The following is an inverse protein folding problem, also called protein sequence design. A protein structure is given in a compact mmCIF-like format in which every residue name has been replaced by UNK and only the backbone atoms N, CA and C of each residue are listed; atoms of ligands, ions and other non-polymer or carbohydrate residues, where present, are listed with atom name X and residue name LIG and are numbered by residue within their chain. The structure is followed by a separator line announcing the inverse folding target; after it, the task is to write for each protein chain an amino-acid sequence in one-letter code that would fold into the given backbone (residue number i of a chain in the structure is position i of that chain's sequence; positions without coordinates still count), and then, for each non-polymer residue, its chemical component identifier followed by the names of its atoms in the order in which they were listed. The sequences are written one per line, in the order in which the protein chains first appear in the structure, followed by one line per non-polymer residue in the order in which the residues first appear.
data_IF_280281894139
#
_entry.id   IF_280281894139
#
_cell.length_a   1.000
_cell.length_b   1.000
_cell.length_c   1.000
_cell.angle_alpha   90.00
_cell.angle_beta   90.00
_cell.angle_gamma   90.00
#
_symmetry.space_group_name_H-M   'P 1'
#
loop_
_entity.id
_entity.type
_entity.pdbx_description
1 polymer ?
#
# COMPACT_ATOMS: atom_id res chain seq x y z
N UNK A 1 -29.86 -9.10 -13.54
CA UNK A 1 -28.90 -8.06 -12.47
C UNK A 1 -28.64 -6.80 -13.23
N UNK A 2 -29.50 -5.75 -12.71
CA UNK A 2 -28.84 -4.61 -12.90
C UNK A 2 -27.48 -4.63 -13.18
N UNK A 3 -26.39 -3.27 -13.78
CA UNK A 3 -25.59 -2.66 -13.27
C UNK A 3 -24.92 -2.52 -11.57
N UNK A 4 -25.93 -1.76 -11.62
CA UNK A 4 -25.85 -1.18 -10.05
C UNK A 4 -25.96 -1.97 -8.89
N UNK A 5 -26.92 -3.51 -9.15
CA UNK A 5 -27.00 -4.34 -8.34
C UNK A 5 -25.13 -5.20 -8.33
N UNK A 6 -24.94 -5.14 -8.83
CA UNK A 6 -24.10 -5.87 -9.33
C UNK A 6 -22.28 -4.90 -8.48
N UNK A 7 -22.41 -3.62 -8.84
CA UNK A 7 -21.37 -3.15 -8.00
C UNK A 7 -21.82 -3.36 -6.62
N UNK A 8 -23.03 -2.97 -6.40
CA UNK A 8 -23.50 -3.13 -4.80
C UNK A 8 -23.34 -4.67 -4.13
N UNK A 9 -22.85 -5.65 -5.02
CA UNK A 9 -22.74 -6.99 -4.52
C UNK A 9 -21.14 -7.12 -4.02
N UNK A 10 -20.67 -6.85 -5.17
CA UNK A 10 -19.12 -7.16 -5.37
C UNK A 10 -18.20 -5.99 -3.85
N UNK A 11 -19.09 -4.57 -3.71
CA UNK A 11 -18.90 -4.03 -2.54
C UNK A 11 -18.96 -4.77 -1.10
N UNK A 12 -20.23 -5.36 -1.28
CA UNK A 12 -20.70 -6.00 0.33
C UNK A 12 -19.60 -7.50 -0.04
N UNK A 13 -19.42 -8.31 -0.84
CA UNK A 13 -18.40 -9.44 -1.40
C UNK A 13 -17.17 -8.83 -0.42
N UNK A 14 -16.56 -7.72 -1.16
CA UNK A 14 -14.92 -7.26 -0.78
C UNK A 14 -15.21 -7.41 1.08
N UNK A 15 -16.33 -6.09 1.45
CA UNK A 15 -16.23 -5.61 2.94
C UNK A 15 -16.58 -7.00 4.13
N UNK A 16 -17.53 -8.19 3.42
CA UNK A 16 -17.12 -9.59 4.27
C UNK A 16 -15.97 -10.19 4.09
N UNK A 17 -15.62 -10.13 3.09
CA UNK A 17 -13.99 -11.09 2.74
C UNK A 17 -13.39 -10.53 3.80
N UNK A 18 -12.82 -8.74 3.70
CA UNK A 18 -12.04 -7.96 4.56
C UNK A 18 -12.54 -7.94 5.81
N UNK A 19 -13.23 -8.88 6.49
CA UNK A 19 -13.63 -8.71 8.06
C UNK A 19 -14.07 -6.83 8.00
N UNK A 20 -14.55 -6.54 7.52
CA UNK A 20 -15.51 -5.10 7.52
C UNK A 20 -17.01 -5.36 7.74
N UNK A 21 -17.40 -6.38 7.70
CA UNK A 21 -18.78 -6.68 7.79
C UNK A 21 -19.08 -7.51 8.36
N UNK A 22 -20.21 -7.64 9.12
CA UNK A 22 -20.95 -8.92 9.97
C UNK A 22 -21.63 -9.00 9.25
N UNK A 23 -21.47 -10.90 9.33
CA UNK A 23 -22.77 -11.95 8.75
C UNK A 23 -24.15 -11.62 8.66
N UNK A 24 -24.91 -10.53 9.63
CA UNK A 24 -25.98 -10.19 9.90
C UNK A 24 -26.22 -8.97 8.91
N UNK A 25 -25.02 -8.14 8.89
CA UNK A 25 -25.13 -6.91 8.00
C UNK A 25 -24.87 -7.19 6.71
N UNK A 26 -23.98 -8.25 6.32
CA UNK A 26 -24.35 -8.68 4.67
C UNK A 26 -25.60 -9.64 4.35
N UNK A 27 -26.37 -9.86 5.16
CA UNK A 27 -27.30 -10.83 4.66
C UNK A 27 -28.74 -9.60 4.40
N UNK A 28 -28.43 -8.58 5.68
CA UNK A 28 -29.66 -7.21 5.74
C UNK A 28 -29.55 -6.72 4.06
N UNK A 29 -28.29 -6.49 3.87
CA UNK A 29 -27.42 -5.52 2.47
C UNK A 29 -27.77 -6.60 1.40
N UNK A 30 -27.63 -8.26 1.12
CA UNK A 30 -28.01 -8.54 0.21
C UNK A 30 -29.46 -8.60 0.17
N UNK A 31 -30.30 -8.60 0.98
CA UNK A 31 -31.12 -8.93 0.55
C UNK A 31 -32.09 -7.40 -0.11
N UNK A 32 -31.74 -6.59 0.34
CA UNK A 32 -31.86 -5.34 -0.08
C UNK A 32 -31.47 -4.81 -1.42
N UNK A 33 -30.58 -5.56 -2.08
CA UNK A 33 -30.11 -5.48 -3.28
C UNK A 33 -30.90 -6.67 -4.39
N UNK A 34 -32.16 -7.42 -3.88
CA UNK A 34 -32.76 -7.96 -4.34
C UNK A 34 -32.19 -9.81 -4.17
N UNK A 35 -31.05 -9.99 -3.11
CA UNK A 35 -31.00 -11.91 -3.37
C UNK A 35 -31.77 -12.55 -2.62
N UNK A 36 -32.15 -13.73 -3.04
CA UNK A 36 -32.58 -14.36 -2.00
C UNK A 36 -31.55 -14.76 -0.52
N UNK A 37 -32.58 -15.22 0.38
CA UNK A 37 -31.94 -15.66 1.68
C UNK A 37 -30.89 -16.67 1.45
N UNK A 38 -31.20 -17.66 0.59
CA UNK A 38 -30.33 -19.29 0.07
C UNK A 38 -29.30 -18.24 -0.40
N UNK A 39 -29.07 -17.62 -1.58
CA UNK A 39 -28.64 -17.00 -2.37
C UNK A 39 -27.51 -16.50 -1.51
N UNK A 40 -28.17 -15.52 -0.70
CA UNK A 40 -27.09 -14.40 0.12
C UNK A 40 -26.47 -15.94 1.63
N UNK A 41 -27.24 -16.55 1.37
CA UNK A 41 -26.39 -17.94 2.48
C UNK A 41 -25.31 -18.65 2.26
N UNK A 42 -25.09 -19.07 0.40
CA UNK A 42 -24.18 -19.78 0.05
C UNK A 42 -23.12 -19.31 -0.66
N UNK A 43 -23.35 -17.37 -0.30
CA UNK A 43 -22.15 -16.42 -0.93
C UNK A 43 -21.74 -16.17 0.24
N UNK A 44 -22.14 -16.29 1.44
CA UNK A 44 -21.84 -16.31 2.66
C UNK A 44 -20.87 -17.36 3.40
N UNK A 45 -21.36 -18.43 3.15
CA UNK A 45 -20.47 -19.38 2.97
C UNK A 45 -19.04 -19.86 2.49
N UNK A 46 -19.52 -19.31 0.93
CA UNK A 46 -18.40 -19.24 -0.19
C UNK A 46 -17.44 -18.28 0.56
N UNK A 47 -17.81 -17.03 1.26
CA UNK A 47 -16.69 -16.08 0.98
C UNK A 47 -16.51 -16.34 3.18
N UNK A 48 -17.09 -17.28 3.44
CA UNK A 48 -16.57 -17.65 5.31
C UNK A 48 -16.07 -18.87 5.47
N UNK A 49 -14.66 -19.17 5.21
CA UNK A 49 -14.52 -20.92 5.50
C UNK A 49 -14.33 -20.68 6.83
N UNK A 50 -14.73 -21.87 7.24
CA UNK A 50 -15.32 -22.32 8.42
C UNK A 50 -14.52 -21.84 9.73
N UNK A 51 -15.09 -21.44 10.45
CA UNK A 51 -14.65 -21.12 11.99
C UNK A 51 -15.45 -20.95 12.70
N UNK A 52 -16.16 -22.16 13.11
CA UNK A 52 -17.53 -21.92 14.42
C UNK A 52 -16.86 -21.33 15.39
N UNK A 53 -17.83 -21.42 16.64
CA UNK A 53 -17.64 -20.97 17.79
C UNK A 53 -17.43 -19.50 18.79
N UNK A 54 -19.16 -19.06 19.12
CA UNK A 54 -19.06 -17.93 20.02
C UNK A 54 -17.74 -17.24 21.05
N UNK A 55 -17.47 -16.14 20.96
CA UNK A 55 -16.83 -15.58 21.74
C UNK A 55 -17.08 -13.92 21.45
N UNK A 56 -17.81 -13.67 23.15
CA UNK A 56 -17.97 -11.61 23.17
C UNK A 56 -16.29 -11.10 23.32
N UNK A 57 -15.42 -11.28 22.04
CA UNK A 57 -14.39 -10.22 22.13
C UNK A 57 -15.20 -9.35 20.80
N UNK A 58 -14.90 -8.02 21.22
CA UNK A 58 -15.45 -7.31 20.17
C UNK A 58 -14.45 -7.54 18.39
N UNK A 59 -15.30 -7.27 17.46
CA UNK A 59 -14.31 -7.80 16.32
C UNK A 59 -13.11 -7.23 15.90
N UNK A 60 -12.18 -8.26 16.04
CA UNK A 60 -10.86 -7.33 15.24
C UNK A 60 -10.93 -6.43 14.11
N UNK A 61 -10.46 -5.51 14.38
CA UNK A 61 -10.02 -4.79 12.95
C UNK A 61 -9.07 -4.92 12.54
N UNK A 62 -9.41 -5.43 11.11
CA UNK A 62 -8.73 -5.93 10.01
C UNK A 62 -8.15 -4.77 8.70
N UNK A 63 -7.04 -4.07 9.03
CA UNK A 63 -6.30 -3.16 8.02
C UNK A 63 -5.74 -3.79 7.17
N UNK A 64 -5.97 -3.41 5.83
CA UNK A 64 -5.60 -3.76 4.90
C UNK A 64 -4.36 -2.66 4.40
N UNK A 65 -3.00 -2.89 4.51
CA UNK A 65 -1.93 -2.29 3.87
C UNK A 65 -1.42 -2.79 2.30
N UNK A 66 -1.51 -2.31 1.28
CA UNK A 66 -0.95 -2.64 -0.43
C UNK A 66 0.25 -1.94 -0.22
N UNK A 67 1.95 -2.19 -0.25
CA UNK A 67 2.77 -1.64 -0.79
C UNK A 67 3.03 -2.18 -2.14
N UNK A 68 4.24 -1.72 -2.91
CA UNK A 68 5.06 -2.07 -3.39
C UNK A 68 5.60 -3.35 -3.12
N UNK A 69 6.29 -3.85 -4.59
CA UNK A 69 7.12 -5.14 -4.03
C UNK A 69 8.09 -5.28 -3.16
N UNK A 70 7.91 -5.78 -1.67
CA UNK A 70 9.28 -6.14 -0.99
C UNK A 70 10.40 -7.57 -1.17
N UNK A 71 10.72 -7.35 -1.74
CA UNK A 71 12.06 -8.42 -1.73
C UNK A 71 12.74 -8.89 -0.64
N UNK A 72 13.07 -8.01 0.24
CA UNK A 72 13.76 -8.00 1.72
C UNK A 72 13.48 -9.01 2.51
N UNK A 73 11.88 -9.42 3.02
CA UNK A 73 11.46 -9.56 3.77
C UNK A 73 10.95 -8.45 4.86
N UNK A 74 11.09 -6.98 4.78
CA UNK A 74 11.55 -6.26 5.67
C UNK A 74 9.52 -5.34 5.96
N UNK A 75 8.93 -5.60 5.01
CA UNK A 75 7.30 -5.43 5.15
C UNK A 75 6.70 -6.39 5.96
N UNK A 76 6.86 -7.89 6.16
CA UNK A 76 6.19 -8.98 6.41
C UNK A 76 6.52 -8.91 8.07
N UNK A 77 7.50 -8.76 7.59
CA UNK A 77 8.34 -8.58 9.18
C UNK A 77 7.93 -7.42 10.44
N UNK A 78 7.94 -6.39 9.60
CA UNK A 78 7.18 -5.20 10.28
C UNK A 78 5.70 -5.68 10.92
N UNK A 79 5.55 -5.70 9.71
CA UNK A 79 3.56 -6.53 10.06
C UNK A 79 3.21 -7.72 11.33
N UNK A 80 4.34 -8.30 10.86
CA UNK A 80 4.34 -9.70 12.06
C UNK A 80 4.74 -8.72 13.28
N UNK A 81 5.60 -7.91 13.36
CA UNK A 81 6.16 -7.32 14.24
C UNK A 81 4.75 -6.47 15.35
N UNK A 82 4.09 -5.62 14.27
CA UNK A 82 2.70 -5.31 14.87
C UNK A 82 1.63 -5.60 15.34
N UNK A 83 1.38 -7.05 14.84
CA UNK A 83 0.39 -7.95 14.98
C UNK A 83 -0.04 -8.24 15.92
N UNK A 84 2.17 -9.02 16.73
CA UNK A 84 2.57 -9.73 17.92
C UNK A 84 2.46 -8.55 19.14
N UNK A 85 2.67 -7.66 18.36
CA UNK A 85 2.72 -6.76 19.91
C UNK A 85 1.84 -5.20 20.15
N UNK A 86 1.11 -5.25 19.33
CA UNK A 86 -0.13 -4.15 19.30
C UNK A 86 -1.35 -4.91 20.43
N UNK A 87 -2.02 -3.92 21.48
CA UNK A 87 -2.99 -3.93 22.05
C UNK A 87 -4.66 -3.16 21.58
N UNK A 88 -4.66 -3.26 20.15
CA UNK A 88 -5.84 -2.16 20.16
C UNK A 88 -6.55 -3.15 19.18
N UNK A 89 -6.79 -4.20 19.16
CA UNK A 89 -7.42 -5.26 19.04
C UNK A 89 -7.46 -4.73 17.14
N UNK A 90 -6.20 -4.60 17.01
CA UNK A 90 -6.11 -4.25 15.05
C UNK A 90 -5.01 -5.54 14.89
N UNK A 91 -5.82 -5.86 13.38
CA UNK A 91 -5.09 -7.08 12.61
C UNK A 91 -4.55 -6.51 11.60
N UNK A 92 -3.47 -6.56 10.80
CA UNK A 92 -2.83 -5.65 9.91
C UNK A 92 -2.37 -6.95 8.83
N UNK A 93 -2.66 -7.32 7.45
CA UNK A 93 -3.06 -7.65 6.74
C UNK A 93 -2.14 -7.33 5.69
N UNK A 94 -0.75 -7.31 5.24
CA UNK A 94 0.04 -6.92 4.36
C UNK A 94 -0.11 -7.91 2.89
N UNK A 95 -0.28 -6.93 1.96
CA UNK A 95 -0.77 -7.35 0.41
C UNK A 95 1.03 -6.93 -0.67
N UNK A 96 1.54 -7.70 -0.92
CA UNK A 96 2.79 -7.10 -1.79
C UNK A 96 1.99 -7.21 -3.33
N UNK A 97 2.51 -5.63 -3.56
CA UNK A 97 2.19 -5.22 -4.82
C UNK A 97 3.36 -5.41 -5.92
N UNK A 98 3.24 -4.96 -7.20
CA UNK A 98 4.03 -5.24 -8.44
C UNK A 98 5.60 -3.95 -8.12
N UNK A 99 6.55 -4.38 -8.56
CA UNK A 99 7.54 -3.21 -8.37
C UNK A 99 7.69 -1.76 -9.29
N UNK A 100 7.03 -1.50 -9.99
CA UNK A 100 6.91 -0.67 -11.00
C UNK A 100 5.35 0.66 -10.48
N UNK A 101 6.28 1.60 -10.03
CA UNK A 101 5.80 2.81 -9.60
C UNK A 101 4.39 2.84 -10.33
N UNK A 102 4.27 2.76 -11.58
CA UNK A 102 3.36 3.57 -12.59
C UNK A 102 2.27 1.84 -12.57
N UNK A 103 2.41 1.02 -12.67
CA UNK A 103 1.20 0.06 -12.03
C UNK A 103 0.92 0.16 -10.97
N UNK A 104 1.57 0.03 -9.84
CA UNK A 104 1.14 1.16 -8.42
C UNK A 104 0.03 1.54 -8.57
N UNK A 105 0.05 3.12 -9.11
CA UNK A 105 -0.38 3.75 -9.21
C UNK A 105 -1.80 4.13 -9.83
N UNK A 106 -1.44 2.94 -11.21
CA UNK A 106 -2.81 2.03 -11.99
C UNK A 106 -3.97 1.77 -10.79
N UNK A 107 -3.19 0.10 -9.88
CA UNK A 107 -4.17 0.08 -9.23
C UNK A 107 -4.61 0.67 -8.28
N UNK A 108 -4.03 1.77 -7.52
CA UNK A 108 -4.80 2.68 -6.92
C UNK A 108 -5.37 3.40 -7.31
N UNK A 109 -5.42 4.31 -8.51
CA UNK A 109 -6.55 4.69 -9.05
C UNK A 109 -7.52 4.33 -9.41
N UNK A 110 -7.12 2.78 -9.79
CA UNK A 110 -8.74 1.81 -10.38
C UNK A 110 -9.28 1.84 -9.35
N UNK A 111 -8.83 1.59 -8.34
CA UNK A 111 -9.13 1.06 -6.70
C UNK A 111 -9.73 2.11 -6.08
N UNK A 112 -9.66 3.29 -5.89
CA UNK A 112 -10.20 4.33 -5.33
C UNK A 112 -11.09 5.03 -6.31
N UNK A 113 -10.86 4.86 -7.47
CA UNK A 113 -12.35 5.58 -8.54
C UNK A 113 -13.41 4.31 -8.54
N UNK A 114 -13.73 3.35 -8.05
CA UNK A 114 -14.13 2.43 -8.07
C UNK A 114 -15.04 2.53 -6.02
N UNK A 115 -14.40 3.37 -5.77
CA UNK A 115 -14.90 3.67 -4.36
C UNK A 115 -14.61 2.17 -3.45
N UNK A 116 -13.54 1.63 -4.25
CA UNK A 116 -13.69 -0.32 -3.28
C UNK A 116 -12.84 0.16 -1.89
N UNK A 117 -13.59 -0.73 -0.90
CA UNK A 117 -12.81 -0.77 0.52
C UNK A 117 -12.18 -2.15 0.84
N UNK A 118 -11.39 -2.28 -0.38
CA UNK A 118 -10.21 -3.28 -0.81
C UNK A 118 -8.88 -3.37 0.44
N UNK A 119 -8.25 -2.03 0.10
CA UNK A 119 -6.87 -1.02 1.10
C UNK A 119 -7.55 -0.45 1.91
N UNK A 120 -6.79 -0.06 2.84
CA UNK A 120 -6.94 0.96 4.04
C UNK A 120 -5.43 1.46 3.96
N UNK A 121 -4.15 1.08 4.06
CA UNK A 121 -3.30 1.98 3.70
C UNK A 121 -2.62 1.72 2.34
N UNK A 122 -1.74 2.93 1.91
CA UNK A 122 -1.36 2.80 0.32
C UNK A 122 0.37 2.90 0.76
N UNK A 123 1.07 2.55 0.31
CA UNK A 123 2.24 2.99 0.14
C UNK A 123 2.70 3.39 -1.33
N UNK A 124 2.42 5.14 -0.83
CA UNK A 124 2.15 6.59 -2.46
C UNK A 124 3.46 6.17 -2.33
N UNK A 125 4.02 6.53 -3.93
CA UNK A 125 5.51 7.36 -4.24
C UNK A 125 5.66 8.66 -3.81
N UNK A 126 6.50 8.99 -3.47
CA UNK A 126 6.22 10.48 -2.97
C UNK A 126 6.18 11.36 -3.97
N UNK A 127 6.08 11.58 -5.06
CA UNK A 127 5.81 12.40 -6.09
C UNK A 127 4.06 12.64 -6.37
N UNK A 128 3.55 11.22 -5.63
CA UNK A 128 1.51 11.49 -5.93
C UNK A 128 0.89 11.89 -4.65
N UNK A 129 1.75 12.21 -3.80
CA UNK A 129 0.69 12.68 -2.57
C UNK A 129 -0.05 14.02 -2.61
N UNK A 130 0.10 14.94 -3.28
CA UNK A 130 -0.34 15.91 -3.83
C UNK A 130 -1.60 15.79 -4.76
N UNK A 131 -1.12 14.41 -5.81
CA UNK A 131 -2.22 14.23 -6.58
C UNK A 131 -3.27 13.47 -5.89
N UNK A 132 -3.15 12.74 -5.06
CA UNK A 132 -3.91 11.76 -4.26
C UNK A 132 -4.94 12.64 -3.26
N UNK A 133 -4.45 13.62 -2.51
CA UNK A 133 -4.98 15.04 -1.80
C UNK A 133 -5.71 15.62 -2.59
N UNK A 134 -5.85 16.02 -3.79
CA UNK A 134 -6.30 16.87 -4.51
C UNK A 134 -7.55 15.88 -5.20
N UNK A 135 -7.57 14.47 -5.44
CA UNK A 135 -8.83 13.48 -5.60
C UNK A 135 -9.37 13.24 -4.22
N UNK A 136 -8.81 13.48 -3.12
CA UNK A 136 -10.17 13.19 -1.92
C UNK A 136 -9.68 11.85 -1.58
N UNK A 137 -8.53 11.23 -2.25
CA UNK A 137 -8.65 9.87 -2.16
C UNK A 137 -7.50 9.97 -0.93
N UNK A 138 -6.86 10.89 0.29
CA UNK A 138 -6.31 10.75 1.30
C UNK A 138 -7.04 11.25 2.19
N UNK A 139 -6.82 10.91 3.69
CA UNK A 139 -7.02 11.08 4.90
C UNK A 139 -5.94 12.39 5.31
N UNK A 140 -6.91 13.71 6.11
CA UNK A 140 -6.02 14.43 6.81
C UNK A 140 -5.25 13.80 7.63
N UNK A 141 -3.99 13.82 8.10
CA UNK A 141 -3.34 13.31 9.39
C UNK A 141 -2.79 14.03 10.40
N UNK A 142 -2.99 15.68 9.73
CA UNK A 142 -2.60 16.80 11.03
C UNK A 142 -3.15 16.85 12.32
N UNK A 143 -4.11 16.37 12.51
CA UNK A 143 -4.66 16.19 13.61
C UNK A 143 -4.65 15.01 14.24
N UNK A 144 -4.36 13.58 13.89
CA UNK A 144 -4.54 12.07 14.02
C UNK A 144 -2.58 12.22 13.90
N UNK A 145 -1.66 13.02 13.66
CA UNK A 145 -0.13 12.52 14.06
C UNK A 145 0.06 13.81 14.25
N UNK A 146 0.51 13.53 15.53
CA UNK A 146 1.15 14.26 16.97
C UNK A 146 2.39 15.47 15.93
N UNK A 147 2.58 16.60 16.37
CA UNK A 147 3.42 17.31 15.77
C UNK A 147 4.54 16.98 16.35
N UNK A 148 4.81 16.68 18.08
CA UNK A 148 6.02 15.94 18.42
C UNK A 148 6.82 14.72 17.77
N UNK A 149 5.51 14.07 17.34
CA UNK A 149 5.94 12.41 16.43
C UNK A 149 6.52 12.92 15.37
N UNK A 150 5.86 14.03 14.51
CA UNK A 150 6.57 14.20 13.22
C UNK A 150 7.84 14.83 13.49
N UNK A 151 8.26 15.60 14.78
CA UNK A 151 9.64 16.24 14.96
C UNK A 151 10.57 15.36 14.93
N UNK A 152 10.10 13.77 15.03
CA UNK A 152 11.59 13.24 14.89
C UNK A 152 11.54 12.46 13.55
N UNK A 153 10.88 13.36 12.70
CA UNK A 153 11.00 13.04 11.19
C UNK A 153 12.00 14.03 10.09
N UNK A 154 12.41 13.22 9.24
CA UNK A 154 13.07 14.16 8.05
C UNK A 154 11.80 15.05 7.68
N UNK A 155 12.68 16.59 7.64
CA UNK A 155 11.97 17.52 7.16
C UNK A 155 11.15 17.52 5.74
N UNK A 156 12.03 17.18 5.02
CA UNK A 156 11.94 16.95 3.65
C UNK A 156 10.94 16.42 2.95
N UNK A 157 10.89 14.91 3.62
CA UNK A 157 9.62 14.07 3.50
C UNK A 157 8.40 14.51 4.15
N UNK A 158 8.66 15.14 5.14
CA UNK A 158 7.48 15.72 5.80
C UNK A 158 6.71 16.54 5.08
N UNK A 159 7.62 17.37 4.37
CA UNK A 159 7.18 18.24 3.04
C UNK A 159 6.54 17.72 1.87
N UNK A 160 7.42 16.86 1.76
CA UNK A 160 6.22 16.24 0.16
C UNK A 160 4.81 15.50 0.66
N UNK A 161 4.95 14.98 2.15
CA UNK A 161 3.49 14.54 2.33
C UNK A 161 2.68 15.37 2.54
N UNK A 162 2.68 16.98 2.44
CA UNK A 162 2.26 18.22 2.82
C UNK A 162 1.36 18.37 1.64
N UNK A 163 0.13 18.72 1.23
CA UNK A 163 -0.60 19.18 0.10
C UNK A 163 -1.62 20.26 0.71
N UNK A 164 -1.62 21.38 0.30
CA UNK A 164 -2.45 22.59 1.24
C UNK A 164 -2.52 22.85 2.38
N UNK A 165 -1.03 22.95 3.11
CA UNK A 165 -0.94 23.21 4.56
C UNK A 165 -1.64 21.83 5.21
N UNK A 166 -1.68 21.17 4.81
CA UNK A 166 -2.53 19.46 5.23
C UNK A 166 -1.21 18.41 5.33
N UNK A 167 -1.19 17.50 6.21
CA UNK A 167 -0.55 16.39 6.34
C UNK A 167 -1.30 15.40 5.24
N UNK A 168 -0.79 14.68 4.26
CA UNK A 168 -1.89 13.82 3.75
C UNK A 168 -0.88 12.54 3.53
N UNK A 169 0.14 12.06 3.69
CA UNK A 169 0.26 11.48 3.92
C UNK A 169 1.89 10.84 5.39
N UNK A 170 2.09 9.87 5.66
CA UNK A 170 3.25 9.51 6.25
C UNK A 170 4.64 9.21 6.13
N UNK A 171 5.89 9.71 6.01
CA UNK A 171 6.77 9.01 5.39
C UNK A 171 6.92 8.06 5.61
N UNK A 172 7.36 6.95 5.14
CA UNK A 172 8.03 5.12 5.83
C UNK A 172 9.68 5.26 5.06
N UNK A 173 10.00 5.19 4.04
CA UNK A 173 11.59 5.33 3.96
C UNK A 173 11.70 6.72 2.96
N UNK A 174 13.17 6.94 3.06
CA UNK A 174 14.28 7.85 2.48
C UNK A 174 14.50 7.35 1.54
N UNK A 175 14.82 7.27 0.11
CA UNK A 175 16.15 7.03 -0.57
C UNK A 175 17.28 7.75 -1.33
N UNK A 176 18.26 7.19 -1.42
CA UNK A 176 19.61 8.28 -1.56
C UNK A 176 19.85 7.37 -3.09
N UNK A 177 20.09 8.71 -4.20
CA UNK A 177 21.05 8.03 -5.18
C UNK A 177 22.14 7.88 -4.48
N UNK A 178 22.50 6.67 -4.64
CA UNK A 178 24.25 6.83 -5.24
C UNK A 178 24.99 5.98 -5.93
N UNK A 179 25.80 5.74 -6.68
CA UNK A 179 27.22 4.93 -7.28
C UNK A 179 27.51 4.10 -6.92
N UNK A 180 27.43 2.85 -6.85
CA UNK A 180 28.05 2.21 -6.57
C UNK A 180 28.83 1.90 -8.24
N UNK A 181 29.93 1.32 -8.20
CA UNK A 181 31.31 1.05 -8.69
C UNK A 181 31.98 -0.23 -8.33
N UNK A 182 32.39 -0.87 -9.32
CA UNK A 182 33.39 -2.42 -9.38
C UNK A 182 34.60 -1.94 -9.06
N UNK A 183 35.47 -2.42 -7.82
CA UNK A 183 36.54 -1.84 -7.63
C UNK A 183 37.73 -2.49 -8.36
N UNK A 184 37.40 -3.76 -8.75
CA UNK A 184 38.53 -4.26 -9.37
C UNK A 184 38.38 -4.15 -10.65
N UNK A 185 37.36 -2.96 -11.23
CA UNK A 185 37.40 -2.56 -12.66
C UNK A 185 37.96 -0.87 -12.93
N UNK A 186 37.35 -0.11 -11.93
CA UNK A 186 37.79 0.86 -11.70
C UNK A 186 38.43 1.47 -10.24
N UNK A 187 39.34 1.87 -10.16
CA UNK A 187 40.31 2.05 -8.69
C UNK A 187 39.50 2.65 -7.52
N UNK A 188 38.94 4.27 -8.87
CA UNK A 188 38.72 5.16 -7.91
C UNK A 188 37.11 5.97 -8.79
N UNK A 189 36.22 6.12 -7.77
CA UNK A 189 34.79 6.90 -8.43
C UNK A 189 34.85 7.54 -9.03
N UNK A 190 34.31 7.87 -10.33
CA UNK A 190 34.34 9.29 -11.46
C UNK A 190 33.30 10.32 -10.48
N UNK A 191 34.08 11.39 -10.71
CA UNK A 191 33.92 12.69 -9.80
C UNK A 191 33.10 13.22 -10.66
N UNK A 192 32.82 13.32 -12.25
CA UNK A 192 32.29 13.84 -13.49
C UNK A 192 31.52 12.45 -14.26
N UNK A 193 30.55 13.13 -14.83
CA UNK A 193 29.92 12.18 -15.94
C UNK A 193 30.60 11.93 -17.42
N UNK A 194 31.34 12.75 -17.60
CA UNK A 194 32.57 12.58 -18.62
C UNK A 194 33.67 11.77 -18.10
N UNK A 195 34.36 11.82 -16.75
CA UNK A 195 34.97 10.52 -16.76
C UNK A 195 34.66 9.20 -16.01
N UNK A 196 32.89 9.61 -15.86
CA UNK A 196 32.28 7.94 -15.59
C UNK A 196 32.25 7.37 -17.58
N UNK A 197 32.10 8.35 -18.49
CA UNK A 197 31.65 8.12 -19.10
C UNK A 197 33.06 7.10 -20.05
N UNK A 198 34.07 8.26 -19.84
CA UNK A 198 35.55 7.89 -20.29
C UNK A 198 35.94 6.66 -19.32
N UNK A 199 35.84 6.06 -18.59
CA UNK A 199 36.17 5.11 -17.85
C UNK A 199 35.19 4.14 -18.21
N UNK A 200 34.06 4.06 -18.15
CA UNK A 200 32.93 3.11 -18.79
C UNK A 200 33.36 2.53 -20.43
N UNK A 201 33.89 3.70 -21.30
CA UNK A 201 34.31 3.25 -22.70
C UNK A 201 35.79 2.47 -22.60
N UNK A 202 36.60 2.73 -21.35
CA UNK A 202 37.90 2.48 -21.51
C UNK A 202 38.19 0.72 -21.15
N UNK A 203 37.28 0.21 -20.21
CA UNK A 203 36.99 -0.96 -19.92
C UNK A 203 35.38 -1.43 -20.24
N UNK A 204 35.46 -1.29 -21.39
CA UNK A 204 34.00 -1.85 -22.19
C UNK A 204 34.07 -3.33 -22.52
N UNK A 205 35.36 -3.60 -22.73
CA UNK A 205 35.71 -5.46 -22.36
C UNK A 205 35.56 -6.27 -21.06
N UNK A 206 35.65 -5.28 -20.32
CA UNK A 206 35.68 -5.93 -18.63
C UNK A 206 34.22 -6.26 -18.03
N UNK A 207 33.10 -5.70 -18.96
CA UNK A 207 31.82 -5.71 -18.22
C UNK A 207 30.83 -5.71 -19.53
N UNK A 208 29.52 -6.39 -19.83
CA UNK A 208 28.85 -6.14 -20.74
C UNK A 208 28.16 -4.90 -20.52
N UNK A 209 28.08 -4.17 -19.56
CA UNK A 209 27.55 -3.01 -19.75
C UNK A 209 28.30 -2.49 -18.57
N UNK A 210 29.03 -0.99 -19.43
CA UNK A 210 29.52 0.13 -18.72
C UNK A 210 28.85 1.28 -17.72
N UNK A 211 27.52 1.52 -17.60
CA UNK A 211 26.61 1.88 -16.88
C UNK A 211 25.14 1.38 -16.81
N UNK A 212 24.63 1.42 -15.88
CA UNK A 212 23.36 0.55 -15.69
C UNK A 212 22.64 1.63 -14.41
N UNK A 213 21.69 2.13 -15.22
CA UNK A 213 20.69 3.12 -14.42
C UNK A 213 19.46 2.34 -13.90
N UNK A 214 19.30 2.58 -12.93
CA UNK A 214 17.55 1.78 -12.27
C UNK A 214 16.52 2.28 -12.84
N UNK A 215 16.27 3.23 -13.60
CA UNK A 215 14.84 3.52 -14.75
C UNK A 215 13.34 3.13 -14.25
#
# INVERSE_FOLDING_TARGET
MVPEQRDALDEIIVKIRAGRMTRRTFLERAVAIGLSTTVAGSLLEACGGSSGTTGGGGQTTNIVWQSENDTSGTYPAIVDAYNKSNKDNVHVTWHNGPSSTDQMLTIYANTLRARSGSIDVMSIDVVYPAEFAFNGWTTDLSSKWPASDRANYLQGPIKSCTYQGKVVAAPLRTDLGVLYYRKDIVSTAPKTYEEMTSMAKSHASKAKYGYVWQG
#
